data_IF_068280764579
#
_entry.id   IF_068280764579
#
_cell.length_a   1.000
_cell.length_b   1.000
_cell.length_c   1.000
_cell.angle_alpha   90.00
_cell.angle_beta   90.00
_cell.angle_gamma   90.00
#
_symmetry.space_group_name_H-M   'P 1'
#
loop_
_entity.id
_entity.type
_entity.pdbx_description
1 polymer ?
#
# COMPACT_ATOMS: atom_id res chain seq x y z
N UNK A 1 4.13 -16.71 14.04
CA UNK A 1 5.37 -16.46 12.86
C UNK A 1 6.15 -17.73 13.51
N UNK A 2 6.21 -18.81 13.04
CA UNK A 2 7.15 -20.18 13.36
C UNK A 2 8.04 -19.48 12.79
N UNK A 3 9.36 -19.53 13.68
CA UNK A 3 10.85 -19.42 13.06
C UNK A 3 11.06 -19.61 11.37
N UNK A 4 11.49 -19.38 10.91
CA UNK A 4 12.44 -19.86 9.80
C UNK A 4 13.40 -20.21 10.30
N UNK A 5 14.00 -21.08 10.40
CA UNK A 5 15.59 -21.41 10.64
C UNK A 5 16.06 -22.48 9.72
N UNK A 6 17.33 -21.93 9.15
CA UNK A 6 18.15 -22.36 8.18
C UNK A 6 18.57 -21.57 6.86
N UNK A 7 19.43 -22.54 5.72
CA UNK A 7 20.00 -21.06 4.93
C UNK A 7 18.85 -20.53 4.27
N UNK A 8 17.61 -20.37 4.08
CA UNK A 8 16.54 -19.41 3.54
C UNK A 8 16.34 -18.16 4.69
N UNK A 9 16.46 -18.61 5.68
CA UNK A 9 16.27 -17.23 6.93
C UNK A 9 17.65 -16.33 6.95
N UNK A 10 18.63 -16.96 6.92
CA UNK A 10 20.19 -15.94 6.62
C UNK A 10 19.79 -15.26 5.18
N UNK A 11 18.96 -15.96 3.64
CA UNK A 11 19.27 -14.99 2.58
C UNK A 11 18.46 -13.64 2.86
N UNK A 12 17.67 -13.23 3.93
CA UNK A 12 16.36 -12.29 3.73
C UNK A 12 16.34 -11.87 5.02
N UNK A 13 17.53 -11.74 5.75
CA UNK A 13 17.82 -11.28 7.27
C UNK A 13 17.80 -9.82 7.24
N UNK A 14 18.02 -9.10 6.73
CA UNK A 14 17.98 -7.94 6.24
C UNK A 14 16.38 -7.36 6.29
N UNK A 15 15.88 -7.70 5.28
CA UNK A 15 14.76 -7.64 5.02
C UNK A 15 14.11 -7.88 5.97
N UNK A 16 13.79 -9.09 6.86
CA UNK A 16 13.46 -9.17 8.00
C UNK A 16 13.62 -8.20 9.27
N UNK A 17 14.66 -7.88 9.39
CA UNK A 17 15.12 -7.13 10.50
C UNK A 17 14.60 -5.84 10.50
N UNK A 18 14.89 -5.13 9.52
CA UNK A 18 14.24 -3.95 8.78
C UNK A 18 12.67 -4.17 9.02
N UNK A 19 12.08 -4.71 8.11
CA UNK A 19 10.48 -4.66 8.43
C UNK A 19 9.95 -5.27 9.79
N UNK A 20 10.88 -6.08 10.85
CA UNK A 20 10.21 -5.46 11.98
C UNK A 20 10.53 -4.69 12.82
N UNK A 21 11.57 -3.66 12.47
CA UNK A 21 11.63 -2.57 13.26
C UNK A 21 10.76 -1.47 12.87
N UNK A 22 10.77 -1.34 11.57
CA UNK A 22 9.68 -0.42 10.86
C UNK A 22 7.88 -0.64 11.33
N UNK A 23 8.10 -1.83 11.49
CA UNK A 23 6.56 -2.39 11.81
C UNK A 23 6.55 -2.16 13.84
N UNK A 24 7.73 -2.49 14.32
CA UNK A 24 7.81 -1.58 15.94
C UNK A 24 7.59 -0.23 15.64
N UNK A 25 8.19 0.74 15.01
CA UNK A 25 8.19 2.04 14.18
C UNK A 25 6.69 2.10 14.25
N UNK A 26 6.07 1.68 13.49
CA UNK A 26 4.77 1.95 13.10
C UNK A 26 3.78 1.97 14.36
N UNK A 27 3.93 0.77 14.85
CA UNK A 27 3.63 0.54 16.04
C UNK A 27 3.47 1.81 17.67
N UNK A 28 4.37 1.98 17.14
CA UNK A 28 5.32 3.54 18.17
C UNK A 28 3.75 4.33 17.86
N UNK A 29 4.48 4.92 16.75
CA UNK A 29 3.54 5.71 15.93
C UNK A 29 1.94 5.82 15.93
N UNK A 30 1.39 4.89 16.16
CA UNK A 30 0.13 4.78 16.64
C UNK A 30 -0.59 4.81 17.89
N UNK A 31 0.12 4.89 19.04
CA UNK A 31 0.00 5.59 20.01
C UNK A 31 0.15 6.64 20.49
N UNK A 32 1.12 7.38 19.36
CA UNK A 32 1.34 9.09 19.59
C UNK A 32 0.08 9.59 18.95
N UNK A 33 -0.36 10.36 19.55
CA UNK A 33 -1.33 11.61 19.40
C UNK A 33 -1.12 13.31 19.62
N UNK A 34 -0.98 13.61 17.94
CA UNK A 34 -0.45 14.87 17.68
C UNK A 34 -0.41 16.31 18.60
N UNK A 35 -0.53 16.02 19.89
CA UNK A 35 -0.91 17.11 20.70
C UNK A 35 0.74 18.19 20.95
N UNK A 36 1.81 17.71 21.73
CA UNK A 36 2.97 17.58 22.02
C UNK A 36 3.65 16.36 22.73
N UNK A 37 5.03 16.24 21.65
CA UNK A 37 5.86 15.09 21.95
C UNK A 37 5.33 14.11 22.87
N UNK A 38 5.17 12.69 22.06
CA UNK A 38 4.47 12.00 22.27
C UNK A 38 5.50 10.59 23.24
N UNK A 39 5.37 11.01 24.45
CA UNK A 39 5.80 9.55 25.92
C UNK A 39 4.91 9.01 25.93
N UNK A 40 5.10 7.72 25.42
CA UNK A 40 4.23 6.70 25.84
C UNK A 40 5.07 6.01 26.67
N UNK A 41 4.32 5.49 27.68
CA UNK A 41 4.89 4.74 28.78
C UNK A 41 5.30 3.58 28.37
N UNK A 42 6.35 3.26 29.40
CA UNK A 42 7.69 1.75 29.16
C UNK A 42 5.96 0.72 29.25
N UNK A 43 5.09 0.59 30.08
CA UNK A 43 3.99 -0.67 30.48
C UNK A 43 3.31 -0.64 29.14
N UNK A 44 2.90 0.58 28.55
CA UNK A 44 1.96 0.50 27.08
C UNK A 44 2.76 0.38 25.96
N UNK A 45 3.80 0.58 25.90
CA UNK A 45 4.63 -0.26 24.84
C UNK A 45 4.86 -1.96 25.42
N UNK A 46 5.30 -2.30 26.20
CA UNK A 46 5.46 -3.52 26.24
C UNK A 46 4.12 -4.91 26.54
N UNK A 47 2.97 -3.59 26.56
CA UNK A 47 1.52 -4.73 26.54
C UNK A 47 1.26 -4.65 24.86
N UNK A 48 1.55 -3.46 24.10
CA UNK A 48 0.89 -3.30 23.54
C UNK A 48 1.90 -4.13 21.97
N UNK A 49 3.41 -3.61 22.25
CA UNK A 49 4.11 -5.15 21.63
C UNK A 49 3.80 -6.44 21.80
N UNK A 50 3.46 -7.12 23.39
CA UNK A 50 2.86 -8.23 23.21
C UNK A 50 2.17 -8.47 22.65
N UNK A 51 1.04 -7.57 22.40
CA UNK A 51 -0.53 -8.09 22.12
C UNK A 51 -0.09 -8.51 20.51
N UNK A 52 0.69 -7.35 19.48
CA UNK A 52 0.89 -7.66 18.50
C UNK A 52 2.14 -8.28 17.65
N UNK A 53 2.83 -8.88 18.79
CA UNK A 53 3.49 -10.49 18.45
C UNK A 53 5.22 -9.96 18.60
N UNK A 54 5.23 -9.25 19.24
CA UNK A 54 6.49 -8.58 19.26
C UNK A 54 7.42 -8.98 20.15
N UNK A 55 8.53 -9.75 19.84
CA UNK A 55 9.07 -10.46 20.94
C UNK A 55 10.04 -9.34 21.80
N UNK A 56 10.31 -9.70 23.34
CA UNK A 56 11.06 -9.42 23.79
C UNK A 56 12.61 -8.84 22.99
N UNK A 57 13.10 -9.42 22.67
CA UNK A 57 14.43 -9.23 22.37
C UNK A 57 14.84 -8.27 20.57
N UNK A 58 13.12 -8.55 20.04
CA UNK A 58 13.11 -7.61 18.56
C UNK A 58 12.80 -6.53 18.93
N UNK A 59 12.22 -6.05 20.69
CA UNK A 59 11.70 -4.82 20.81
C UNK A 59 12.78 -4.02 21.55
N UNK A 60 13.58 -4.89 22.15
CA UNK A 60 14.80 -4.35 23.02
C UNK A 60 15.63 -3.69 21.90
N UNK A 61 16.06 -4.69 20.74
CA UNK A 61 17.11 -4.28 19.59
C UNK A 61 16.19 -3.12 18.63
N UNK A 62 15.19 -3.10 18.42
CA UNK A 62 14.17 -2.56 17.53
C UNK A 62 14.23 -0.79 18.11
N UNK A 63 14.24 -0.68 19.59
CA UNK A 63 14.05 0.49 20.52
C UNK A 63 15.49 1.21 20.61
N UNK A 64 16.41 0.33 20.30
CA UNK A 64 18.10 0.86 20.03
C UNK A 64 18.05 1.16 18.84
N UNK A 65 17.84 0.65 17.66
CA UNK A 65 17.82 0.79 16.50
C UNK A 65 17.12 1.94 15.83
N UNK A 66 15.90 2.05 16.75
CA UNK A 66 15.22 3.43 16.36
C UNK A 66 15.89 4.94 16.78
N UNK A 67 16.18 4.32 18.27
CA UNK A 67 16.66 5.85 19.05
C UNK A 67 18.20 6.17 18.77
N UNK A 68 19.19 5.04 17.82
CA UNK A 68 20.47 5.81 16.94
C UNK A 68 20.06 6.28 15.64
N UNK A 69 18.88 5.68 14.77
CA UNK A 69 18.60 6.61 13.86
C UNK A 69 17.97 8.12 14.28
N UNK A 70 17.54 8.58 15.22
CA UNK A 70 16.94 9.68 15.76
C UNK A 70 15.41 9.65 15.30
N UNK A 71 14.95 8.70 15.71
CA UNK A 71 13.62 8.42 15.04
C UNK A 71 12.34 8.42 16.83
N UNK A 72 13.00 7.75 17.25
CA UNK A 72 12.65 8.16 19.03
C UNK A 72 13.20 8.73 20.08
N UNK A 73 13.40 9.11 21.39
CA UNK A 73 14.40 9.55 22.49
C UNK A 73 13.60 8.14 23.32
N UNK A 74 14.08 7.79 24.07
CA UNK A 74 14.23 6.80 25.17
C UNK A 74 14.52 7.06 26.85
N UNK A 75 13.08 7.91 27.37
CA UNK A 75 13.62 8.14 28.78
C UNK A 75 14.16 7.28 29.63
N UNK A 76 14.95 7.64 31.05
CA UNK A 76 15.40 7.10 32.04
C UNK A 76 14.30 5.85 33.02
N UNK A 77 12.99 6.44 32.64
CA UNK A 77 12.31 5.51 33.31
C UNK A 77 11.70 4.40 32.10
N UNK A 78 12.06 4.47 31.06
CA UNK A 78 11.53 3.54 29.83
C UNK A 78 10.69 4.10 29.05
N UNK A 79 10.29 5.11 29.18
CA UNK A 79 8.90 5.81 28.65
C UNK A 79 9.66 6.53 26.87
N UNK A 80 9.28 6.60 26.29
CA UNK A 80 9.01 6.35 24.32
C UNK A 80 9.16 7.61 24.16
N UNK A 81 9.12 8.86 23.65
CA UNK A 81 9.25 9.75 22.74
C UNK A 81 9.63 9.52 21.40
N UNK A 82 8.25 9.37 20.82
CA UNK A 82 7.91 9.40 19.02
C UNK A 82 8.45 10.89 18.40
N UNK A 83 9.53 10.45 17.50
CA UNK A 83 10.08 11.77 16.67
C UNK A 83 9.59 11.64 15.84
N UNK A 84 8.92 12.93 14.59
CA UNK A 84 8.76 12.30 13.12
C UNK A 84 7.46 11.61 12.48
N UNK A 85 6.79 11.66 13.44
CA UNK A 85 5.39 10.52 13.68
C UNK A 85 4.75 10.48 12.24
N UNK A 86 5.04 10.62 11.33
CA UNK A 86 4.25 10.45 9.90
C UNK A 86 4.34 8.34 9.20
N UNK A 87 3.46 7.99 8.53
CA UNK A 87 4.06 6.89 7.85
C UNK A 87 4.71 7.01 6.83
N UNK A 88 5.77 8.10 6.38
CA UNK A 88 6.05 8.38 5.28
C UNK A 88 7.44 8.23 6.09
N UNK A 89 7.76 8.59 7.29
CA UNK A 89 8.75 8.83 8.30
C UNK A 89 8.99 7.60 8.85
N UNK A 90 7.72 6.30 8.53
CA UNK A 90 8.30 5.27 8.82
C UNK A 90 8.71 4.43 7.67
N UNK A 91 8.04 4.60 6.53
CA UNK A 91 8.65 3.82 5.33
C UNK A 91 10.18 4.11 5.20
N UNK A 92 10.35 5.52 4.92
CA UNK A 92 11.90 5.90 4.96
C UNK A 92 12.69 5.42 6.21
N UNK A 93 12.52 5.31 7.53
CA UNK A 93 13.61 4.93 8.13
C UNK A 93 13.64 3.33 8.19
N UNK A 94 12.13 2.29 7.69
CA UNK A 94 12.82 1.14 7.58
C UNK A 94 13.74 0.82 6.25
N UNK A 95 14.13 1.88 5.17
CA UNK A 95 14.33 1.83 4.07
C UNK A 95 15.71 2.34 4.31
N UNK A 96 16.49 3.21 5.33
CA UNK A 96 17.67 3.41 5.50
C UNK A 96 17.93 2.55 6.53
N UNK A 97 17.38 1.64 7.37
CA UNK A 97 17.52 0.66 8.29
C UNK A 97 17.80 -0.14 7.65
N UNK A 98 17.36 -0.85 6.43
CA UNK A 98 17.77 -1.66 5.64
C UNK A 98 18.80 -1.63 4.65
N UNK A 99 18.61 -0.54 4.08
CA UNK A 99 20.41 0.38 3.25
C UNK A 99 21.60 -0.23 4.36
N UNK A 100 21.39 1.02 5.23
CA UNK A 100 22.44 0.75 6.23
C UNK A 100 23.16 -0.61 6.77
N UNK A 101 22.36 -1.80 6.21
CA UNK A 101 22.66 -2.97 6.74
C UNK A 101 23.02 -3.61 5.32
N UNK A 102 23.79 -3.14 4.23
CA UNK A 102 24.34 -3.42 3.19
C UNK A 102 23.88 -4.53 2.45
N UNK A 103 22.47 -4.61 1.75
CA UNK A 103 21.40 -5.83 2.22
C UNK A 103 22.09 -6.47 0.42
N UNK A 104 22.00 -7.56 0.73
CA UNK A 104 22.57 -8.57 -0.76
C UNK A 104 21.81 -8.43 -1.46
N UNK A 105 22.23 -8.79 -2.84
CA UNK A 105 21.86 -9.32 -4.68
C UNK A 105 20.18 -9.82 -4.14
N UNK A 106 19.99 -10.69 -2.93
CA UNK A 106 18.74 -11.92 -3.11
C UNK A 106 17.82 -10.59 -2.39
N UNK A 107 18.22 -9.70 -1.35
CA UNK A 107 17.43 -9.11 -0.44
C UNK A 107 16.81 -7.67 -1.45
N UNK A 108 17.69 -7.35 -2.44
CA UNK A 108 17.57 -6.44 -3.51
C UNK A 108 16.22 -7.19 -4.57
N UNK A 109 16.77 -7.88 -5.03
CA UNK A 109 16.07 -9.08 -5.78
C UNK A 109 14.90 -8.84 -5.68
N UNK A 110 14.38 -9.75 -4.17
CA UNK A 110 13.03 -10.03 -3.62
C UNK A 110 12.41 -8.63 -3.49
N UNK A 111 12.73 -7.32 -3.28
CA UNK A 111 11.68 -6.28 -2.64
C UNK A 111 11.79 -5.86 -4.30
N UNK A 112 12.88 -6.03 -5.65
CA UNK A 112 12.31 -5.31 -6.60
C UNK A 112 11.01 -6.86 -7.08
N UNK A 113 11.44 -7.94 -7.08
CA UNK A 113 10.44 -8.55 -7.63
C UNK A 113 8.74 -8.52 -7.40
N UNK A 114 9.19 -8.58 -5.53
CA UNK A 114 7.88 -8.26 -5.10
C UNK A 114 7.05 -6.98 -5.56
N UNK A 115 7.77 -5.58 -5.58
CA UNK A 115 7.29 -4.50 -6.23
C UNK A 115 6.75 -5.16 -8.07
N UNK A 116 7.38 -5.53 -8.69
CA UNK A 116 6.82 -5.77 -10.01
C UNK A 116 5.25 -6.72 -10.17
N UNK A 117 5.64 -7.71 -9.58
CA UNK A 117 4.39 -8.68 -8.97
C UNK A 117 3.36 -8.33 -8.61
N UNK A 118 3.46 -7.19 -8.00
CA UNK A 118 2.37 -6.12 -7.05
C UNK A 118 2.06 -5.25 -8.55
N UNK A 119 2.46 -4.84 -9.64
CA UNK A 119 2.22 -3.92 -10.68
C UNK A 119 1.74 -4.70 -11.51
N UNK A 120 2.26 -6.41 -11.96
CA UNK A 120 1.94 -6.77 -12.87
C UNK A 120 1.83 -8.63 -13.04
N UNK A 121 1.00 -9.69 -12.83
CA UNK A 121 1.43 -10.88 -13.23
C UNK A 121 2.38 -11.07 -14.07
N UNK A 122 3.53 -12.14 -13.80
CA UNK A 122 4.36 -12.02 -14.66
C UNK A 122 4.69 -13.53 -15.21
N UNK A 123 5.39 -14.31 -16.08
CA UNK A 123 5.81 -15.44 -15.94
C UNK A 123 6.67 -15.45 -15.50
N UNK A 124 6.95 -16.80 -14.36
CA UNK A 124 8.08 -17.34 -13.68
C UNK A 124 9.54 -16.94 -14.71
N UNK A 125 9.86 -17.63 -15.28
CA UNK A 125 10.68 -17.62 -16.79
C UNK A 125 11.44 -16.51 -16.41
N UNK A 126 9.73 -15.21 -16.94
CA UNK A 126 10.80 -13.87 -17.19
C UNK A 126 10.95 -13.24 -16.30
N UNK A 127 10.19 -13.65 -14.53
CA UNK A 127 10.57 -13.06 -13.58
C UNK A 127 12.06 -13.30 -13.33
N UNK A 128 12.26 -15.01 -13.05
CA UNK A 128 14.17 -15.43 -12.61
C UNK A 128 15.25 -14.89 -13.64
N UNK A 129 14.76 -14.28 -15.14
CA UNK A 129 15.47 -13.90 -15.89
C UNK A 129 15.77 -11.89 -15.43
N UNK A 130 14.82 -11.45 -15.25
CA UNK A 130 14.74 -10.33 -14.49
C UNK A 130 15.80 -9.96 -13.39
N UNK A 131 15.25 -10.49 -12.44
CA UNK A 131 16.64 -10.67 -11.27
C UNK A 131 17.66 -11.32 -10.94
N UNK A 132 17.89 -12.48 -12.20
CA UNK A 132 19.17 -12.30 -12.31
C UNK A 132 20.12 -11.66 -13.13
N UNK A 133 19.33 -11.09 -14.44
CA UNK A 133 20.05 -9.85 -15.00
C UNK A 133 20.40 -8.55 -14.08
N UNK A 134 19.84 -7.76 -13.22
CA UNK A 134 19.26 -6.76 -12.37
C UNK A 134 20.11 -7.10 -11.75
N UNK A 135 20.37 -7.81 -10.97
CA UNK A 135 20.80 -8.18 -9.61
C UNK A 135 21.95 -8.80 -9.53
N UNK A 136 22.51 -9.58 -10.63
CA UNK A 136 23.48 -10.64 -11.24
C UNK A 136 23.40 -11.69 -10.43
N UNK A 137 22.37 -12.28 -10.16
CA UNK A 137 21.98 -13.85 -9.54
C UNK A 137 22.63 -14.56 -10.38
N UNK A 138 22.79 -15.79 -10.29
CA UNK A 138 23.39 -17.25 -10.92
C UNK A 138 21.67 -17.79 -11.33
N UNK A 139 21.27 -18.15 -12.36
CA UNK A 139 19.90 -18.88 -12.55
C UNK A 139 19.33 -19.63 -11.49
N UNK A 140 20.07 -20.67 -10.47
CA UNK A 140 19.79 -21.44 -9.99
C UNK A 140 19.60 -20.59 -8.24
N UNK A 141 20.34 -19.36 -8.17
CA UNK A 141 19.77 -18.74 -6.83
C UNK A 141 18.51 -18.03 -7.29
N UNK A 142 18.56 -17.10 -8.98
CA UNK A 142 17.32 -17.03 -8.85
C UNK A 142 15.68 -17.77 -8.80
N UNK A 143 16.20 -18.54 -9.47
CA UNK A 143 15.05 -19.67 -9.24
C UNK A 143 14.94 -19.93 -7.76
N UNK A 144 15.82 -20.13 -6.75
CA UNK A 144 15.83 -20.76 -5.44
C UNK A 144 14.95 -19.03 -4.58
N UNK A 145 15.21 -18.02 -5.06
CA UNK A 145 14.97 -16.81 -5.03
C UNK A 145 13.05 -16.95 -4.55
N UNK A 146 12.73 -17.07 -6.21
CA UNK A 146 11.27 -16.97 -6.67
C UNK A 146 10.80 -17.91 -5.52
N UNK A 147 11.03 -19.63 -5.45
CA UNK A 147 10.85 -20.28 -4.25
C UNK A 147 10.86 -19.73 -3.45
N UNK A 148 11.70 -19.55 -2.61
CA UNK A 148 11.84 -19.04 -1.25
C UNK A 148 10.38 -17.42 -1.06
N UNK A 149 10.56 -16.51 -2.20
CA UNK A 149 9.69 -15.62 -2.00
C UNK A 149 7.91 -16.30 -1.45
N UNK A 150 8.08 -17.61 -2.28
CA UNK A 150 6.54 -17.84 -2.34
C UNK A 150 6.46 -18.46 -0.73
N UNK A 151 7.19 -18.97 -0.28
CA UNK A 151 7.15 -19.53 0.96
C UNK A 151 7.26 -18.81 2.20
N UNK A 152 7.64 -18.01 1.84
CA UNK A 152 7.04 -16.75 2.98
C UNK A 152 6.30 -15.53 2.44
N UNK A 153 5.30 -16.13 1.39
CA UNK A 153 4.00 -15.63 1.21
C UNK A 153 4.13 -13.88 0.54
N UNK A 154 5.48 -13.58 0.22
CA UNK A 154 5.43 -12.58 -0.18
C UNK A 154 5.07 -12.13 -1.70
N UNK A 155 5.21 -13.43 -2.74
CA UNK A 155 4.70 -13.83 -3.91
C UNK A 155 4.09 -14.80 -3.97
N UNK A 156 2.66 -14.85 -4.65
CA UNK A 156 2.06 -15.89 -5.21
C UNK A 156 2.07 -16.47 -6.13
N UNK A 157 2.28 -18.01 -6.53
CA UNK A 157 2.28 -18.25 -8.11
C UNK A 157 0.99 -19.13 -8.51
N UNK A 158 0.27 -19.36 -9.49
CA UNK A 158 -0.16 -20.19 -10.30
C UNK A 158 -0.04 -20.82 -11.44
N UNK A 159 -0.05 -22.32 -11.98
CA UNK A 159 -0.07 -23.06 -12.72
C UNK A 159 1.01 -23.85 -12.27
N UNK A 160 1.32 -24.78 -13.61
CA UNK A 160 2.28 -25.87 -13.43
C UNK A 160 3.86 -25.38 -13.57
N UNK A 161 4.30 -26.28 -12.88
CA UNK A 161 6.04 -26.16 -13.13
C UNK A 161 6.58 -25.82 -14.85
N UNK A 162 7.25 -24.41 -14.42
CA UNK A 162 7.65 -23.93 -15.83
C UNK A 162 7.02 -23.08 -16.58
N UNK A 163 5.62 -23.09 -16.22
CA UNK A 163 4.31 -22.37 -16.71
C UNK A 163 3.73 -21.41 -15.77
N UNK A 164 4.16 -21.30 -14.95
CA UNK A 164 3.75 -20.42 -13.57
C UNK A 164 3.35 -18.95 -13.56
N UNK A 165 2.63 -18.53 -13.56
CA UNK A 165 2.55 -17.20 -13.22
C UNK A 165 2.47 -16.35 -11.80
N UNK A 166 3.30 -15.61 -11.81
CA UNK A 166 4.17 -15.03 -10.23
C UNK A 166 3.19 -13.61 -9.97
N UNK A 167 2.46 -13.23 -9.12
CA UNK A 167 1.49 -12.79 -8.80
C UNK A 167 1.42 -11.93 -7.36
N UNK A 168 1.32 -11.13 -6.85
CA UNK A 168 0.57 -10.84 -5.98
C UNK A 168 -1.18 -10.73 -5.13
N UNK A 169 -1.15 -11.91 -4.75
CA UNK A 169 -2.73 -11.91 -4.18
C UNK A 169 -3.20 -10.72 -3.76
N UNK A 170 -3.08 -9.66 -2.69
CA UNK A 170 -3.66 -8.79 -2.79
C UNK A 170 -4.04 -7.76 -3.29
N UNK A 171 -3.38 -7.84 -4.90
CA UNK A 171 -3.79 -7.44 -6.00
C UNK A 171 -4.48 -7.74 -6.49
N UNK A 172 -3.86 -8.83 -7.09
CA UNK A 172 -5.08 -9.97 -8.38
C UNK A 172 -5.96 -11.18 -7.56
N UNK A 173 -6.08 -10.55 -6.14
CA UNK A 173 -7.19 -11.42 -5.55
C UNK A 173 -7.18 -13.20 -5.50
N UNK A 174 -6.55 -13.57 -6.68
CA UNK A 174 -6.58 -15.24 -6.86
C UNK A 174 -5.73 -15.55 -8.27
N UNK A 175 -5.15 -16.62 -8.11
CA UNK A 175 -4.31 -16.95 -9.87
C UNK A 175 -5.25 -17.12 -10.65
N UNK A 176 -6.78 -17.28 -10.82
CA UNK A 176 -7.35 -16.98 -12.11
C UNK A 176 -7.27 -15.62 -12.63
N UNK A 177 -7.80 -14.80 -11.50
CA UNK A 177 -7.45 -13.26 -12.30
C UNK A 177 -5.99 -12.85 -12.48
N UNK A 178 -5.22 -13.07 -11.87
CA UNK A 178 -4.02 -12.92 -12.38
C UNK A 178 -3.34 -13.49 -13.34
N UNK A 179 -3.97 -14.96 -14.24
CA UNK A 179 -3.47 -15.77 -15.09
C UNK A 179 -4.39 -14.86 -16.22
N UNK A 180 -5.50 -14.26 -16.28
CA UNK A 180 -6.36 -13.36 -17.17
C UNK A 180 -6.03 -12.14 -17.07
N UNK A 181 -5.44 -11.58 -16.66
CA UNK A 181 -4.77 -10.48 -16.18
C UNK A 181 -3.33 -10.08 -17.13
N UNK A 182 -2.53 -11.78 -16.93
CA UNK A 182 -1.58 -11.48 -17.69
C UNK A 182 -2.08 -11.58 -19.25
N UNK A 183 -2.71 -12.51 -19.70
CA UNK A 183 -2.80 -12.87 -20.80
C UNK A 183 -3.95 -11.83 -21.65
N UNK A 184 -4.58 -10.72 -21.14
CA UNK A 184 -4.81 -9.38 -21.44
C UNK A 184 -3.45 -8.49 -21.80
N UNK A 185 -2.47 -8.48 -20.74
CA UNK A 185 -1.45 -7.61 -20.94
C UNK A 185 -0.63 -8.22 -22.13
N UNK A 186 0.14 -9.45 -22.20
CA UNK A 186 0.55 -10.28 -23.27
C UNK A 186 -0.02 -10.02 -24.83
N UNK A 187 -1.80 -9.42 -24.51
CA UNK A 187 -2.05 -9.59 -26.37
C UNK A 187 -2.28 -7.99 -26.77
N UNK A 188 -1.79 -7.21 -25.83
CA UNK A 188 -2.15 -5.32 -26.42
C UNK A 188 -1.14 -5.70 -27.35
N UNK A 189 -1.62 -4.74 -27.82
CA UNK A 189 -1.27 -4.03 -29.48
C UNK A 189 -0.32 -2.89 -28.57
N UNK A 190 0.63 -2.50 -29.64
CA UNK A 190 1.96 -1.47 -29.17
C UNK A 190 1.29 -0.19 -28.84
N UNK A 191 0.26 -0.04 -29.82
CA UNK A 191 -0.93 1.46 -29.75
C UNK A 191 -1.63 1.54 -28.16
N UNK A 192 -2.42 0.02 -27.92
CA UNK A 192 -2.69 0.08 -26.70
C UNK A 192 -2.07 0.00 -25.10
N UNK A 193 -0.57 -0.06 -25.36
CA UNK A 193 0.23 -0.63 -23.94
C UNK A 193 0.79 1.37 -24.16
N UNK A 194 0.92 1.45 -25.07
CA UNK A 194 1.10 3.23 -24.88
C UNK A 194 -0.16 4.08 -24.76
N UNK A 195 -1.01 3.67 -24.79
CA UNK A 195 -2.39 4.17 -23.63
C UNK A 195 -2.31 3.44 -22.55
N UNK A 196 -2.51 2.50 -21.54
CA UNK A 196 -2.19 1.96 -20.80
C UNK A 196 -1.38 2.69 -20.25
N UNK A 197 0.29 3.17 -20.67
CA UNK A 197 1.11 3.55 -19.92
C UNK A 197 0.80 5.02 -19.49
N UNK A 198 0.12 5.76 -20.46
CA UNK A 198 -0.75 7.23 -20.49
C UNK A 198 -1.35 6.79 -19.51
N UNK A 199 -2.32 6.50 -19.08
CA UNK A 199 -3.41 6.22 -18.14
C UNK A 199 -2.84 5.97 -16.80
N UNK A 200 -2.07 4.79 -16.53
CA UNK A 200 -0.83 4.53 -15.45
C UNK A 200 -0.58 5.74 -15.19
N UNK A 201 0.39 6.67 -15.90
CA UNK A 201 0.96 8.02 -15.49
C UNK A 201 0.16 8.93 -14.83
N UNK A 202 -0.99 8.87 -14.94
CA UNK A 202 -1.78 10.12 -15.06
C UNK A 202 -2.54 9.36 -13.45
N UNK A 203 -2.86 8.46 -13.45
CA UNK A 203 -3.01 7.59 -12.49
C UNK A 203 -2.62 7.93 -10.70
N UNK A 204 -1.02 7.48 -10.93
CA UNK A 204 0.50 7.75 -10.22
C UNK A 204 0.16 9.20 -10.05
N UNK A 205 -0.23 10.50 -10.82
CA UNK A 205 -0.18 11.39 -10.56
C UNK A 205 -1.62 12.33 -9.74
N UNK A 206 -2.48 11.37 -9.84
CA UNK A 206 -3.83 11.95 -9.22
C UNK A 206 -4.48 11.13 -8.30
N UNK A 207 -3.85 9.71 -8.32
CA UNK A 207 -4.34 8.78 -7.76
C UNK A 207 -5.77 8.17 -8.21
N UNK A 208 -6.90 9.20 -8.46
CA UNK A 208 -8.04 8.60 -9.56
C UNK A 208 -8.36 9.37 -10.43
N UNK A 209 -8.63 9.03 -11.69
CA UNK A 209 -9.16 9.76 -12.58
C UNK A 209 -10.84 9.55 -13.09
N UNK A 210 -11.64 10.30 -13.71
CA UNK A 210 -13.44 10.15 -14.19
C UNK A 210 -12.91 9.25 -15.15
N UNK A 211 -13.99 8.17 -14.92
CA UNK A 211 -13.98 6.74 -15.54
C UNK A 211 -14.31 7.10 -17.14
N UNK A 212 -14.83 7.95 -17.50
CA UNK A 212 -15.43 8.27 -19.10
C UNK A 212 -13.94 9.07 -19.78
N UNK A 213 -13.18 9.85 -19.32
CA UNK A 213 -11.78 10.09 -19.32
C UNK A 213 -10.95 8.65 -20.04
N UNK A 214 -10.68 8.51 -18.84
CA UNK A 214 -10.38 7.08 -19.19
C UNK A 214 -10.56 6.05 -20.13
N UNK A 215 -11.81 5.98 -19.95
CA UNK A 215 -12.17 5.19 -21.78
C UNK A 215 -12.46 5.91 -22.63
N UNK A 216 -12.45 7.31 -22.94
CA UNK A 216 -12.30 7.86 -23.95
C UNK A 216 -10.42 7.59 -24.53
N UNK A 217 -9.62 7.45 -23.17
CA UNK A 217 -8.20 7.77 -23.68
C UNK A 217 -7.87 6.11 -24.66
N UNK A 218 -7.98 5.18 -23.77
CA UNK A 218 -8.41 3.54 -23.92
C UNK A 218 -9.20 2.61 -24.83
N UNK A 219 -9.92 3.32 -24.62
CA UNK A 219 -11.01 3.11 -26.06
C UNK A 219 -11.94 1.96 -24.94
N UNK A 220 -13.09 1.91 -25.66
CA UNK A 220 -14.22 1.45 -24.81
C UNK A 220 -14.14 -0.42 -24.64
N UNK A 221 -13.58 -1.02 -25.22
CA UNK A 221 -12.95 -2.27 -25.74
C UNK A 221 -11.72 -2.54 -24.80
N UNK A 222 -11.03 -1.44 -24.71
CA UNK A 222 -9.37 -1.98 -24.18
C UNK A 222 -9.72 -2.03 -22.05
N UNK A 223 -10.76 -0.56 -22.21
CA UNK A 223 -11.40 -0.36 -21.15
C UNK A 223 -11.80 -1.42 -20.16
N UNK A 224 -12.79 -1.63 -21.04
CA UNK A 224 -13.55 -3.03 -20.46
C UNK A 224 -12.79 -4.21 -20.09
N UNK A 225 -12.16 -4.77 -20.98
CA UNK A 225 -11.02 -5.73 -20.85
C UNK A 225 -9.96 -5.17 -19.61
N UNK A 226 -9.18 -3.94 -19.00
CA UNK A 226 -8.77 -4.03 -17.80
C UNK A 226 -9.28 -3.74 -16.64
N UNK A 227 -10.66 -3.16 -16.63
CA UNK A 227 -11.33 -2.93 -15.51
C UNK A 227 -11.89 -4.60 -15.61
N UNK A 228 -12.24 -5.87 -16.35
CA UNK A 228 -12.79 -7.07 -16.02
C UNK A 228 -12.14 -7.83 -15.57
N UNK A 229 -10.24 -7.69 -15.95
CA UNK A 229 -9.46 -8.62 -14.79
C UNK A 229 -9.00 -7.65 -13.61
N UNK A 230 -9.33 -6.44 -13.25
CA UNK A 230 -8.91 -6.03 -12.09
C UNK A 230 -7.51 -5.06 -11.90
N UNK A 231 -7.17 -4.94 -13.12
CA UNK A 231 -6.18 -3.90 -13.58
C UNK A 231 -6.44 -2.58 -12.97
N UNK A 232 -7.44 -2.26 -13.13
CA UNK A 232 -8.52 -0.85 -12.86
C UNK A 232 -9.44 -1.09 -11.80
N UNK A 233 -9.64 -0.62 -10.78
CA UNK A 233 -10.88 -0.30 -9.98
C UNK A 233 -11.60 0.72 -10.30
N UNK A 234 -12.72 0.66 -10.49
CA UNK A 234 -13.81 1.34 -10.82
C UNK A 234 -14.51 1.44 -9.44
N UNK A 235 -14.82 2.59 -8.93
CA UNK A 235 -15.35 3.42 -7.72
C UNK A 235 -17.01 3.80 -8.46
N UNK A 236 -18.23 4.22 -8.00
CA UNK A 236 -18.82 5.33 -8.06
C UNK A 236 -19.47 6.47 -6.71
N UNK A 237 -19.19 7.51 -7.33
CA UNK A 237 -19.95 8.46 -6.34
C UNK A 237 -21.30 9.09 -7.07
N UNK A 238 -22.57 8.29 -6.20
CA UNK A 238 -23.83 8.94 -6.31
C UNK A 238 -24.04 9.75 -5.55
N UNK A 239 -25.14 10.71 -6.01
CA UNK A 239 -25.91 11.71 -4.92
C UNK A 239 -27.44 11.96 -5.90
N UNK A 240 -28.21 12.72 -4.84
CA UNK A 240 -29.68 12.69 -5.55
C UNK A 240 -29.64 13.49 -6.79
N UNK A 241 -28.78 13.73 -7.93
CA UNK A 241 -28.73 14.11 -9.01
C UNK A 241 -28.14 13.36 -9.64
N UNK A 242 -26.71 12.90 -9.99
CA UNK A 242 -26.06 12.29 -10.66
C UNK A 242 -25.35 10.75 -9.87
N UNK A 243 -24.93 10.11 -11.14
CA UNK A 243 -23.71 9.07 -10.05
C UNK A 243 -22.75 9.03 -11.46
N UNK A 244 -21.79 9.61 -10.90
CA UNK A 244 -20.61 9.24 -11.28
C UNK A 244 -19.09 8.18 -10.96
N UNK A 245 -18.76 7.62 -12.32
CA UNK A 245 -17.78 6.88 -12.14
C UNK A 245 -16.04 7.41 -11.97
N UNK A 246 -15.21 6.65 -11.23
CA UNK A 246 -13.89 7.04 -11.08
C UNK A 246 -13.26 5.71 -11.05
N UNK A 247 -11.95 5.74 -11.78
CA UNK A 247 -10.95 4.77 -12.08
C UNK A 247 -9.49 5.10 -10.99
N UNK A 248 -8.83 4.00 -10.03
CA UNK A 248 -7.56 4.27 -9.55
C UNK A 248 -6.68 3.12 -9.34
N UNK A 249 -5.57 2.83 -9.33
CA UNK A 249 -4.90 1.65 -9.37
C UNK A 249 -5.05 0.93 -8.14
N UNK A 250 -5.33 -0.11 -8.15
CA UNK A 250 -5.62 -1.63 -7.11
C UNK A 250 -4.38 -1.08 -6.13
N UNK A 251 -3.42 -1.49 -6.88
CA UNK A 251 -2.45 -0.77 -6.19
C UNK A 251 -2.21 -0.04 -4.92
N UNK A 252 -2.76 0.96 -4.81
CA UNK A 252 -2.52 1.84 -4.44
C UNK A 252 -3.34 1.67 -2.90
N UNK A 253 -4.29 0.91 -3.43
CA UNK A 253 -5.04 0.41 -1.99
C UNK A 253 -4.40 -0.92 -1.08
N UNK A 254 -4.06 -1.92 -1.99
CA UNK A 254 -3.98 -3.52 -1.72
C UNK A 254 -2.65 -4.00 -1.56
N UNK A 255 -1.82 -3.28 -2.41
CA UNK A 255 -0.42 -3.56 -2.13
C UNK A 255 0.20 -3.56 -0.66
N UNK A 256 -0.30 -2.78 0.40
CA UNK A 256 0.18 -2.34 1.84
C UNK A 256 -0.88 -3.06 3.13
N UNK A 257 -2.14 -2.95 2.20
CA UNK A 257 -3.65 -3.84 2.88
C UNK A 257 -3.15 -5.06 3.61
N UNK A 258 -3.87 -5.38 4.63
CA UNK A 258 -3.88 -7.30 4.71
C UNK A 258 -5.35 -7.69 4.38
N UNK A 259 -5.55 -8.45 3.58
CA UNK A 259 -6.79 -8.70 2.96
C UNK A 259 -7.90 -8.78 3.69
N UNK A 260 -7.42 -9.05 5.40
CA UNK A 260 -8.84 -9.07 5.73
C UNK A 260 -9.66 -7.77 6.90
N UNK A 261 -9.00 -7.00 6.22
CA UNK A 261 -9.74 -5.52 6.60
C UNK A 261 -9.94 -4.83 5.64
N UNK A 262 -11.46 -5.41 4.78
CA UNK A 262 -12.02 -5.24 3.69
C UNK A 262 -12.52 -3.58 3.49
N UNK A 263 -13.42 -3.06 5.24
CA UNK A 263 -13.88 -1.98 5.44
C UNK A 263 -13.35 -0.86 5.51
N UNK A 264 -11.94 -0.29 5.77
CA UNK A 264 -11.07 0.23 5.68
C UNK A 264 -10.53 0.77 3.84
N UNK A 265 -10.10 -0.37 3.55
CA UNK A 265 -9.96 -0.21 1.84
C UNK A 265 -11.28 0.35 1.13
N UNK A 266 -12.46 0.27 1.36
CA UNK A 266 -13.19 0.20 0.66
C UNK A 266 -13.83 2.30 1.29
N UNK A 267 -13.73 2.13 2.62
CA UNK A 267 -13.92 3.50 3.23
C UNK A 267 -12.56 4.39 2.40
N UNK A 268 -11.24 4.17 2.07
CA UNK A 268 -10.02 4.89 1.39
C UNK A 268 -10.82 5.15 0.23
N UNK A 269 -10.98 3.93 -0.90
CA UNK A 269 -11.89 4.30 -2.17
C UNK A 269 -12.73 5.14 -2.01
N UNK A 270 -13.82 5.27 -1.54
CA UNK A 270 -14.67 6.13 -1.20
C UNK A 270 -14.12 7.44 -1.12
N UNK A 271 -13.31 7.82 0.02
CA UNK A 271 -13.13 9.09 -0.10
C UNK A 271 -12.32 9.58 -1.35
N UNK A 272 -11.24 8.68 -1.83
CA UNK A 272 -10.70 9.47 -3.03
C UNK A 272 -11.57 9.61 -4.10
N UNK A 273 -12.60 8.74 -3.89
CA UNK A 273 -13.52 9.15 -5.40
C UNK A 273 -14.73 10.37 -5.09
N UNK A 274 -14.82 10.70 -3.49
CA UNK A 274 -15.28 11.50 -3.00
C UNK A 274 -14.37 13.16 -3.39
N UNK A 275 -13.07 12.83 -3.07
CA UNK A 275 -12.36 14.24 -3.26
C UNK A 275 -12.15 14.49 -4.60
N UNK A 276 -11.94 13.61 -5.30
CA UNK A 276 -11.42 13.36 -6.86
C UNK A 276 -12.86 14.54 -7.61
N UNK A 277 -13.99 13.63 -7.04
CA UNK A 277 -15.57 14.37 -7.38
C UNK A 277 -15.42 15.88 -6.78
N UNK A 278 -15.32 16.25 -5.64
CA UNK A 278 -15.18 17.55 -5.61
C UNK A 278 -14.05 18.70 -5.93
N UNK A 279 -12.95 18.22 -6.62
CA UNK A 279 -11.96 18.97 -7.27
C UNK A 279 -12.63 18.95 -8.47
N UNK A 280 -13.22 17.93 -9.29
CA UNK A 280 -13.76 17.84 -10.97
C UNK A 280 -15.03 18.83 -11.12
N UNK A 281 -16.30 18.21 -10.33
CA UNK A 281 -17.63 18.39 -10.40
C UNK A 281 -18.23 19.50 -9.82
N UNK A 282 -17.59 20.01 -8.50
CA UNK A 282 -18.42 20.39 -7.25
C UNK A 282 -19.16 21.77 -8.01
N UNK A 283 -20.20 22.16 -7.59
CA UNK A 283 -20.55 23.23 -8.30
C UNK A 283 -20.34 24.55 -7.49
N UNK A 284 -20.32 26.03 -8.03
CA UNK A 284 -19.53 26.96 -7.33
C UNK A 284 -19.89 27.22 -6.08
N UNK A 285 -21.45 27.03 -6.79
CA UNK A 285 -22.24 26.99 -5.04
C UNK A 285 -22.21 26.33 -3.60
N UNK A 286 -21.42 24.95 -4.46
CA UNK A 286 -21.39 24.18 -3.08
C UNK A 286 -19.58 24.27 -2.80
N UNK A 287 -18.72 25.03 -3.87
CA UNK A 287 -17.27 25.04 -3.46
C UNK A 287 -16.46 23.67 -4.09
N UNK A 288 -15.23 24.12 -4.62
CA UNK A 288 -14.58 23.07 -5.18
C UNK A 288 -13.75 23.05 -4.41
N UNK A 289 -13.39 21.56 -4.04
CA UNK A 289 -11.53 21.16 -3.20
C UNK A 289 -10.61 21.84 -4.00
N UNK A 290 -10.21 22.54 -3.70
CA UNK A 290 -8.80 23.03 -3.97
C UNK A 290 -7.86 22.68 -3.98
N UNK A 291 -7.71 22.49 -2.36
CA UNK A 291 -6.58 21.72 -1.41
C UNK A 291 -7.09 20.72 -0.41
N UNK A 292 -7.16 19.21 -1.07
CA UNK A 292 -7.29 18.16 -0.99
C UNK A 292 -6.43 17.20 0.19
N UNK A 293 -5.15 17.77 0.02
CA UNK A 293 -3.76 17.41 0.79
C UNK A 293 -4.34 18.04 2.47
N UNK A 294 -4.45 19.56 2.38
CA UNK A 294 -4.84 20.07 3.65
C UNK A 294 -6.41 19.58 4.09
N UNK A 295 -7.53 19.03 3.43
CA UNK A 295 -8.45 18.32 3.90
C UNK A 295 -8.56 16.96 4.49
N UNK A 296 -7.32 16.15 3.78
CA UNK A 296 -7.12 14.69 4.36
C UNK A 296 -6.38 15.04 5.62
N UNK A 297 -5.36 16.23 5.70
CA UNK A 297 -4.51 16.14 6.80
C UNK A 297 -5.45 16.74 8.17
N UNK A 298 -6.42 17.56 7.82
CA UNK A 298 -7.52 17.77 9.09
C UNK A 298 -8.23 16.42 9.16
N UNK A 299 -9.06 15.73 8.39
CA UNK A 299 -9.64 14.70 8.88
C UNK A 299 -9.14 13.27 9.50
N UNK A 300 -7.78 13.09 9.14
CA UNK A 300 -6.55 12.60 9.90
C UNK A 300 -6.56 13.35 11.41
N UNK A 301 -6.54 14.25 11.42
CA UNK A 301 -6.23 14.88 12.90
C UNK A 301 -7.71 15.53 13.55
N UNK A 302 -8.83 15.15 13.15
CA UNK A 302 -9.88 15.10 13.35
C UNK A 302 -10.75 13.76 13.68
N UNK A 303 -9.82 12.37 13.63
CA UNK A 303 -10.13 11.10 13.63
C UNK A 303 -9.44 10.87 15.13
N UNK A 304 -7.94 11.16 15.65
CA UNK A 304 -7.82 11.28 16.73
C UNK A 304 -8.06 11.49 17.36
N UNK A 305 -9.45 12.55 17.35
CA UNK A 305 -9.97 13.48 18.72
C UNK A 305 -11.23 12.91 18.86
N UNK A 306 -11.93 11.77 18.26
CA UNK A 306 -13.23 11.74 18.47
C UNK A 306 -13.49 10.03 17.85
N UNK A 307 -13.53 9.08 19.15
CA UNK A 307 -13.91 7.89 18.99
C UNK A 307 -15.86 8.30 18.69
N UNK A 308 -16.18 8.89 17.49
CA UNK A 308 -17.46 9.30 16.86
C UNK A 308 -17.80 9.34 15.67
N UNK A 309 -16.43 9.31 14.82
CA UNK A 309 -16.48 9.74 13.21
C UNK A 309 -17.02 9.26 12.25
N UNK A 310 -17.80 8.28 12.70
CA UNK A 310 -18.69 7.41 11.19
C UNK A 310 -19.65 8.19 10.79
N UNK A 311 -20.27 9.00 11.37
CA UNK A 311 -21.67 9.81 11.24
C UNK A 311 -20.76 10.90 10.17
N UNK A 312 -19.58 11.77 10.60
CA UNK A 312 -19.03 12.72 10.26
C UNK A 312 -19.21 13.07 8.41
N UNK A 313 -18.50 11.74 8.12
CA UNK A 313 -17.97 11.64 6.59
C UNK A 313 -19.28 11.71 5.71
N UNK A 314 -20.55 11.12 6.50
CA UNK A 314 -22.23 10.76 6.25
C UNK A 314 -22.30 12.19 5.75
N UNK A 315 -22.74 12.84 6.82
CA UNK A 315 -22.91 14.76 6.89
C UNK A 315 -22.45 15.55 6.21
N UNK A 316 -20.98 15.63 5.65
CA UNK A 316 -20.10 16.39 4.68
C UNK A 316 -21.10 15.48 3.41
N UNK A 317 -21.57 14.83 3.14
CA UNK A 317 -22.29 14.33 1.76
C UNK A 317 -23.26 14.84 1.73
N UNK A 318 -24.23 14.91 2.88
CA UNK A 318 -25.25 14.82 3.00
C UNK A 318 -26.42 16.78 4.10
N UNK A 319 -25.11 17.40 3.59
CA UNK A 319 -25.47 18.87 4.22
C UNK A 319 -26.14 19.59 2.89
N UNK A 320 -27.60 19.52 2.74
CA UNK A 320 -28.47 20.63 2.10
C UNK A 320 -29.67 20.64 3.52
N UNK A 321 -30.13 22.28 3.53
CA UNK A 321 -31.20 22.66 3.59
C UNK A 321 -31.85 22.78 5.08
N UNK A 322 -31.25 23.63 6.03
CA UNK A 322 -31.91 24.29 6.91
C UNK A 322 -31.92 26.11 6.29
N UNK A 323 -32.60 26.46 5.68
CA UNK A 323 -33.20 27.47 5.35
C UNK A 323 -34.21 28.30 6.06
N UNK A 324 -34.05 29.18 6.63
CA UNK A 324 -34.82 29.79 7.44
C UNK A 324 -36.67 29.90 6.65
N UNK A 325 -37.60 29.58 7.09
CA UNK A 325 -39.04 30.07 7.33
C UNK A 325 -39.67 29.78 8.76
N UNK A 326 -39.77 31.13 9.36
CA UNK A 326 -40.56 32.32 9.16
C UNK A 326 -39.67 33.19 10.22
#
# INVERSE_FOLDING_TARGET
MSGYAGAGATRLENVSHSGKIGRLYNLLRRQADDQTTFTISKQTIETTCKLNGIEKSDRIIGLQVLHDAGRIDVAKDGAVAVLGATTQAVLEATAEIFDDQNPSSDEQAIIDLSERVSGRPLKRAEAEEYISDTHKLVKADASSLVDLSKKTALIDEEGQHGQGILFNSHTFRDGKYAEKAHRVLEQLKADERVRLTEVQEKLTRHGALYDADVERMLGKELYNRLVSVGLFDRMEVSNSTESVGYVASPNDFQKYGRPFEEDPIDDAKALIASLTYGQSRSTYTRGQITMPEALIRALVRLRTHSQKSTVAARAMAERKTVGHRS
#
